data_IF_052529862368
#
_entry.id   IF_052529862368
#
_cell.length_a   1.000
_cell.length_b   1.000
_cell.length_c   1.000
_cell.angle_alpha   90.00
_cell.angle_beta   90.00
_cell.angle_gamma   90.00
#
_symmetry.space_group_name_H-M   'P 1'
#
loop_
_entity.id
_entity.type
_entity.pdbx_description
1 polymer ?
#
# COMPACT_ATOMS: atom_id res chain seq x y z
N UNK A 1 23.36 -20.63 4.81
CA UNK A 1 23.35 -22.42 4.64
C UNK A 1 22.73 -22.89 5.16
N UNK A 2 22.03 -22.07 6.61
CA UNK A 2 21.55 -23.02 7.54
C UNK A 2 19.55 -23.00 7.54
N UNK A 3 19.24 -22.37 6.85
CA UNK A 3 17.67 -22.07 6.65
C UNK A 3 16.79 -23.15 5.85
N UNK A 4 17.77 -23.78 4.56
CA UNK A 4 17.32 -24.36 3.61
C UNK A 4 16.62 -26.02 4.34
N UNK A 5 17.08 -26.39 5.37
CA UNK A 5 16.63 -27.55 5.77
C UNK A 5 15.21 -27.47 6.83
N UNK A 6 15.19 -25.73 7.06
CA UNK A 6 13.89 -25.62 7.96
C UNK A 6 12.66 -25.30 6.87
N UNK A 7 12.94 -24.95 5.76
CA UNK A 7 11.10 -24.58 5.33
C UNK A 7 11.14 -25.56 4.65
N UNK A 8 11.96 -26.83 3.92
CA UNK A 8 11.59 -28.19 3.53
C UNK A 8 10.87 -28.88 5.08
N UNK A 9 11.92 -29.17 5.78
CA UNK A 9 11.06 -29.93 7.12
C UNK A 9 9.66 -29.19 7.43
N UNK A 10 9.28 -27.88 7.58
CA UNK A 10 8.11 -27.38 7.97
C UNK A 10 7.17 -27.64 6.99
N UNK A 11 7.37 -27.36 5.10
CA UNK A 11 6.03 -27.75 4.37
C UNK A 11 5.71 -29.44 4.61
N UNK A 12 6.99 -30.19 4.80
CA UNK A 12 6.61 -31.92 5.12
C UNK A 12 5.69 -32.00 6.33
N UNK A 13 5.95 -31.28 6.93
CA UNK A 13 5.43 -31.08 8.36
C UNK A 13 3.74 -30.70 8.49
N UNK A 14 3.20 -29.78 7.98
CA UNK A 14 2.46 -28.35 8.04
C UNK A 14 1.41 -29.10 7.11
N UNK A 15 2.12 -28.99 5.93
CA UNK A 15 1.94 -28.99 4.57
C UNK A 15 0.87 -28.02 4.46
N UNK A 16 1.33 -26.60 3.95
CA UNK A 16 0.27 -25.82 3.35
C UNK A 16 -0.42 -25.49 2.71
N UNK A 17 -1.73 -25.05 2.22
CA UNK A 17 -2.31 -25.12 0.99
C UNK A 17 -1.59 -23.66 0.30
N UNK A 18 -1.11 -22.67 0.75
CA UNK A 18 -0.53 -21.59 0.89
C UNK A 18 0.79 -21.03 1.50
N UNK A 19 1.57 -20.38 0.45
CA UNK A 19 2.74 -20.07 1.74
C UNK A 19 3.24 -18.78 1.40
N UNK A 20 3.66 -17.83 1.96
CA UNK A 20 3.53 -15.85 1.48
C UNK A 20 5.06 -15.86 1.83
N UNK A 21 6.09 -14.70 0.79
CA UNK A 21 7.20 -14.45 1.02
C UNK A 21 7.12 -12.95 1.11
N UNK A 22 6.92 -12.51 2.34
CA UNK A 22 6.68 -11.19 1.89
C UNK A 22 7.83 -9.97 3.35
N UNK A 23 8.38 -8.99 2.56
CA UNK A 23 8.94 -8.81 1.31
C UNK A 23 9.88 -10.41 0.91
N UNK A 24 9.88 -10.45 -0.75
CA UNK A 24 11.02 -10.71 -1.34
C UNK A 24 12.53 -10.82 -0.93
N UNK A 25 12.74 -9.56 -0.54
CA UNK A 25 13.57 -9.11 -0.19
C UNK A 25 14.52 -9.77 0.64
N UNK A 26 13.40 -9.76 1.85
CA UNK A 26 13.69 -10.72 3.12
C UNK A 26 14.18 -12.08 3.29
N UNK A 27 14.12 -12.50 2.17
CA UNK A 27 13.79 -14.03 1.82
C UNK A 27 15.16 -14.31 1.09
N UNK A 28 15.88 -13.18 0.50
CA UNK A 28 17.12 -13.45 0.15
C UNK A 28 18.53 -13.27 0.87
N UNK A 29 18.94 -13.54 0.13
CA UNK A 29 20.81 -13.51 1.69
C UNK A 29 21.39 -11.90 1.89
N UNK A 30 20.90 -11.37 2.47
CA UNK A 30 21.84 -9.63 2.80
C UNK A 30 23.16 -9.30 2.03
N UNK A 31 23.38 -10.38 1.39
CA UNK A 31 24.93 -9.86 0.52
C UNK A 31 24.65 -10.08 -0.73
N UNK A 32 23.13 -10.48 -1.70
CA UNK A 32 22.69 -10.63 -2.66
C UNK A 32 21.76 -9.67 -3.25
N UNK A 33 21.75 -8.90 -4.32
CA UNK A 33 20.96 -8.09 -5.17
C UNK A 33 19.51 -8.76 -5.53
N UNK A 34 18.46 -7.92 -5.55
CA UNK A 34 17.32 -8.28 -5.89
C UNK A 34 17.29 -7.89 -7.80
N UNK A 35 18.11 -7.64 -8.26
CA UNK A 35 18.34 -7.38 -9.41
C UNK A 35 19.66 -8.41 -10.32
N UNK A 36 20.02 -9.40 -9.48
CA UNK A 36 21.01 -10.43 -10.23
C UNK A 36 19.57 -11.44 -10.72
N UNK A 37 20.03 -11.61 -11.99
CA UNK A 37 19.34 -12.34 -12.85
C UNK A 37 19.56 -13.70 -12.84
N UNK A 38 20.70 -14.27 -11.89
CA UNK A 38 20.50 -15.77 -12.17
C UNK A 38 20.07 -15.85 -10.68
N UNK A 39 20.19 -15.40 -9.89
CA UNK A 39 19.42 -15.34 -8.34
C UNK A 39 17.83 -15.62 -8.84
N UNK A 40 17.40 -14.87 -9.46
CA UNK A 40 16.24 -14.51 -9.56
C UNK A 40 15.63 -15.77 -10.79
N UNK A 41 16.19 -16.13 -11.50
CA UNK A 41 15.59 -17.60 -12.33
C UNK A 41 15.84 -18.79 -11.10
N UNK A 42 17.05 -19.01 -10.73
CA UNK A 42 17.38 -20.11 -9.79
C UNK A 42 16.28 -20.18 -8.62
N UNK A 43 15.51 -19.03 -7.90
CA UNK A 43 14.84 -19.20 -7.41
C UNK A 43 13.19 -18.95 -7.72
N UNK A 44 12.83 -18.44 -8.98
CA UNK A 44 11.36 -18.84 -9.52
C UNK A 44 11.61 -20.32 -9.69
N UNK A 45 12.62 -21.13 -10.16
CA UNK A 45 12.87 -22.75 -10.47
C UNK A 45 12.57 -23.46 -9.30
N UNK A 46 13.15 -23.04 -7.80
CA UNK A 46 13.23 -23.80 -6.22
C UNK A 46 11.25 -23.01 -6.17
N UNK A 47 11.12 -22.19 -6.03
CA UNK A 47 9.33 -22.23 -6.20
C UNK A 47 8.53 -22.77 -6.62
N UNK A 48 8.70 -23.28 -7.86
CA UNK A 48 7.85 -23.76 -8.98
C UNK A 48 8.27 -25.43 -8.80
N UNK A 49 9.30 -25.94 -8.20
CA UNK A 49 9.81 -27.17 -7.39
C UNK A 49 8.87 -27.17 -6.49
N UNK A 50 9.28 -26.42 -5.10
CA UNK A 50 8.54 -26.27 -4.14
C UNK A 50 6.97 -26.44 -4.26
N UNK A 51 6.23 -25.69 -5.15
CA UNK A 51 4.95 -25.86 -5.74
C UNK A 51 4.15 -27.29 -6.08
N UNK A 52 5.34 -27.49 -6.81
CA UNK A 52 4.53 -29.25 -7.25
C UNK A 52 4.89 -30.47 -6.19
N UNK A 53 5.99 -30.23 -5.51
CA UNK A 53 6.28 -31.10 -4.42
C UNK A 53 5.08 -31.15 -3.11
N UNK A 54 5.12 -30.09 -3.09
CA UNK A 54 4.02 -29.45 -1.53
C UNK A 54 2.45 -29.55 -2.14
N UNK A 55 2.36 -29.49 -3.44
CA UNK A 55 1.03 -28.87 -3.67
C UNK A 55 0.25 -27.71 -3.18
N UNK A 56 1.22 -26.50 -2.67
CA UNK A 56 0.94 -25.72 -2.38
C UNK A 56 1.20 -24.54 -3.22
N UNK A 57 0.56 -23.20 -2.97
CA UNK A 57 0.67 -22.00 -3.97
C UNK A 57 1.85 -20.62 -2.92
N UNK A 58 2.55 -21.04 -3.72
CA UNK A 58 3.73 -19.61 -3.60
C UNK A 58 3.07 -18.36 -4.16
N UNK A 59 3.26 -17.40 -2.85
CA UNK A 59 2.65 -16.23 -3.59
C UNK A 59 4.30 -15.22 -2.47
N UNK A 60 5.06 -14.09 -3.48
CA UNK A 60 5.60 -13.76 -3.20
C UNK A 60 5.10 -12.06 -3.41
N UNK A 61 5.67 -11.59 -2.85
CA UNK A 61 5.41 -9.98 -2.77
C UNK A 61 7.00 -9.11 -3.20
N UNK A 62 6.83 -8.02 -3.57
CA UNK A 62 7.85 -6.84 -3.72
C UNK A 62 7.15 -5.80 -4.05
N UNK A 63 7.96 -4.60 -4.34
CA UNK A 63 7.94 -3.36 -4.48
C UNK A 63 7.96 -2.89 -5.25
N UNK A 64 7.07 -1.92 -6.27
CA UNK A 64 7.53 -0.89 -6.95
C UNK A 64 8.97 -0.13 -7.08
N UNK A 65 9.72 0.20 -7.82
CA UNK A 65 10.78 1.24 -8.16
C UNK A 65 10.44 2.44 -7.80
N UNK A 66 11.06 3.28 -6.86
CA UNK A 66 11.08 4.30 -6.47
C UNK A 66 10.73 5.52 -7.48
N UNK A 67 11.15 5.36 -8.77
CA UNK A 67 11.02 6.07 -9.78
C UNK A 67 9.67 6.45 -10.82
N UNK A 68 8.78 5.35 -9.81
CA UNK A 68 7.52 5.72 -10.17
C UNK A 68 6.70 7.16 -9.85
N UNK A 69 7.77 7.72 -9.11
CA UNK A 69 7.07 9.26 -8.92
C UNK A 69 8.33 10.31 -9.35
N UNK A 70 7.37 10.98 -10.32
CA UNK A 70 8.16 12.18 -10.83
C UNK A 70 8.53 13.21 -9.94
N UNK A 71 10.10 13.51 -9.77
CA UNK A 71 10.46 13.92 -8.78
C UNK A 71 10.29 15.89 -8.87
N UNK A 72 9.45 16.26 -9.84
CA UNK A 72 9.57 17.69 -10.20
C UNK A 72 8.03 17.72 -9.83
N UNK A 73 6.84 17.22 -9.60
CA UNK A 73 6.13 16.94 -9.53
C UNK A 73 5.02 16.65 -8.61
N UNK A 74 5.76 15.68 -7.82
CA UNK A 74 5.65 15.03 -6.59
C UNK A 74 4.80 13.53 -7.68
N UNK A 75 4.29 13.55 -8.94
CA UNK A 75 3.08 12.79 -9.03
C UNK A 75 3.89 11.13 -9.57
N UNK A 76 2.52 10.05 -9.13
CA UNK A 76 2.68 8.80 -10.14
C UNK A 76 2.95 9.10 -11.44
N UNK A 77 3.98 8.46 -11.90
CA UNK A 77 3.58 8.22 -13.53
C UNK A 77 3.73 6.90 -14.29
N UNK A 78 3.05 5.71 -13.06
CA UNK A 78 2.99 4.75 -13.10
C UNK A 78 1.13 4.68 -13.47
N UNK A 79 1.28 3.57 -14.52
CA UNK A 79 -0.47 4.07 -15.08
C UNK A 79 -0.79 2.22 -15.18
N UNK A 80 -1.97 1.85 -15.30
CA UNK A 80 -1.80 0.66 -15.53
C UNK A 80 -1.14 0.02 -16.76
N UNK A 81 -0.83 0.45 -18.01
CA UNK A 81 -0.57 0.63 -18.73
C UNK A 81 0.91 0.15 -18.92
N UNK A 82 1.59 0.72 -17.92
CA UNK A 82 3.28 0.67 -17.55
C UNK A 82 3.63 0.08 -16.52
N UNK A 83 2.79 0.08 -15.65
CA UNK A 83 3.04 -0.71 -14.19
C UNK A 83 4.02 -1.45 -14.20
N UNK A 84 3.58 -2.61 -14.97
CA UNK A 84 4.58 -3.89 -15.25
C UNK A 84 6.50 -3.22 -14.96
N UNK A 85 7.04 -2.37 -15.77
CA UNK A 85 7.53 -1.93 -16.00
C UNK A 85 8.61 -1.34 -14.87
N UNK A 86 7.95 -1.22 -13.74
CA UNK A 86 8.39 -0.04 -12.67
C UNK A 86 8.14 -1.70 -11.51
N UNK A 87 8.20 -2.58 -11.36
CA UNK A 87 8.73 -3.69 -10.60
C UNK A 87 9.78 -3.76 -10.07
N UNK A 88 10.41 -3.56 -9.04
CA UNK A 88 12.07 -3.89 -8.05
C UNK A 88 12.31 -5.45 -8.43
N UNK A 89 13.23 -5.27 -8.47
CA UNK A 89 14.68 -5.95 -9.39
C UNK A 89 14.65 -6.83 -10.37
N UNK A 90 15.24 -7.76 -10.44
CA UNK A 90 15.24 -8.77 -12.13
C UNK A 90 13.90 -8.80 -12.50
N UNK A 91 13.55 -8.85 -14.06
CA UNK A 91 12.29 -8.94 -14.04
C UNK A 91 11.84 -10.77 -14.40
N UNK A 92 12.93 -11.71 -14.25
CA UNK A 92 12.63 -12.89 -14.20
C UNK A 92 11.91 -13.67 -12.83
N UNK A 93 11.67 -12.61 -11.40
CA UNK A 93 11.05 -12.69 -10.40
C UNK A 93 9.61 -12.98 -10.96
N UNK A 94 9.33 -12.27 -12.33
CA UNK A 94 7.90 -12.03 -12.35
C UNK A 94 7.58 -13.56 -13.91
N UNK A 95 9.10 -13.32 -14.41
CA UNK A 95 8.87 -14.27 -15.62
C UNK A 95 8.53 -15.44 -15.93
N UNK A 96 8.47 -16.49 -14.35
CA UNK A 96 7.69 -17.59 -14.43
C UNK A 96 6.43 -17.72 -13.81
N UNK A 97 6.31 -16.32 -12.94
CA UNK A 97 4.86 -16.82 -11.93
C UNK A 97 3.37 -16.20 -13.23
N UNK A 98 2.74 -17.60 -13.10
CA UNK A 98 1.37 -17.95 -13.57
C UNK A 98 0.35 -16.75 -13.85
N UNK A 99 0.80 -15.88 -12.05
CA UNK A 99 -0.31 -14.47 -12.47
C UNK A 99 0.60 -13.38 -11.70
N UNK A 100 0.18 -12.46 -11.63
CA UNK A 100 1.04 -11.15 -11.31
C UNK A 100 -0.28 -10.18 -11.21
N UNK A 101 -0.29 -9.47 -9.80
CA UNK A 101 -1.14 -8.69 -9.49
C UNK A 101 -0.24 -7.22 -8.96
N UNK A 102 -0.11 -6.55 -9.54
CA UNK A 102 0.26 -5.16 -8.82
C UNK A 102 -0.96 -3.99 -8.31
N UNK A 103 -0.73 -3.74 -7.40
CA UNK A 103 -1.43 -2.27 -6.11
C UNK A 103 -0.88 -1.08 -6.62
N UNK A 104 -1.81 -0.19 -7.27
CA UNK A 104 -1.02 1.18 -7.70
C UNK A 104 -2.13 1.79 -7.37
N UNK A 105 -1.75 3.40 -7.15
CA UNK A 105 -2.97 4.56 -6.40
C UNK A 105 -3.96 4.76 -7.40
N UNK A 106 -4.87 4.49 -7.77
CA UNK A 106 -6.13 5.48 -8.31
C UNK A 106 -5.67 6.98 -8.50
N UNK A 107 -5.32 7.61 -8.22
CA UNK A 107 -5.35 8.82 -8.36
C UNK A 107 -4.91 9.95 -7.29
N UNK A 108 -3.81 10.03 -6.69
CA UNK A 108 -2.94 11.04 -5.40
C UNK A 108 -3.99 12.25 -5.48
N UNK A 109 -4.09 13.22 -6.40
CA UNK A 109 -4.35 14.18 -6.41
C UNK A 109 -6.11 14.40 -5.77
N UNK A 110 -6.87 13.18 -6.62
CA UNK A 110 -8.32 13.06 -6.29
C UNK A 110 -8.96 12.36 -5.59
N UNK A 111 -8.66 11.21 -5.74
CA UNK A 111 -9.33 9.87 -5.01
C UNK A 111 -7.83 9.67 -4.24
N UNK A 112 -6.89 10.13 -3.13
CA UNK A 112 -6.06 9.72 -2.82
C UNK A 112 -6.03 8.09 -1.86
N UNK A 113 -7.61 7.99 -1.31
CA UNK A 113 -7.95 6.68 -1.10
C UNK A 113 -8.27 5.47 -1.77
N UNK A 114 -8.07 5.44 -3.15
CA UNK A 114 -8.73 4.57 -3.89
C UNK A 114 -7.38 3.86 -4.57
N UNK A 115 -6.97 2.24 -4.89
CA UNK A 115 -6.05 2.07 -5.08
C UNK A 115 -6.68 1.21 -6.49
N UNK A 116 -5.61 0.46 -7.33
CA UNK A 116 -6.46 -0.13 -9.13
C UNK A 116 -5.32 -1.25 -8.51
N UNK A 117 -5.99 -2.47 -8.48
CA UNK A 117 -5.47 -3.61 -8.75
C UNK A 117 -5.27 -4.04 -10.04
N UNK A 118 -3.91 -4.16 -11.24
CA UNK A 118 -3.98 -4.24 -12.43
C UNK A 118 -3.40 -5.98 -12.25
N UNK A 119 -4.11 -6.39 -13.71
CA UNK A 119 -3.59 -8.05 -13.03
C UNK A 119 -2.58 -8.57 -14.56
N UNK A 120 -2.11 -9.61 -14.51
CA UNK A 120 -1.76 -9.95 -15.72
C UNK A 120 -1.34 -11.40 -15.50
N UNK A 121 -2.27 -12.17 -15.98
CA UNK A 121 -2.42 -13.75 -16.20
C UNK A 121 -1.77 -14.57 -17.51
N UNK A 122 -0.78 -15.80 -16.91
CA UNK A 122 -0.38 -16.50 -18.47
C UNK A 122 -1.59 -17.18 -19.30
N UNK A 123 -2.57 -17.62 -18.15
CA UNK A 123 -3.39 -18.51 -19.02
C UNK A 123 -5.01 -17.98 -19.19
N UNK A 124 -5.51 -17.32 -18.48
CA UNK A 124 -6.36 -16.66 -18.69
C UNK A 124 -6.57 -15.03 -19.47
N UNK A 125 -7.81 -14.93 -19.36
CA UNK A 125 -8.01 -13.50 -20.73
C UNK A 125 -7.89 -12.32 -19.64
N UNK A 126 -6.91 -11.63 -20.00
CA UNK A 126 -6.39 -10.34 -18.99
C UNK A 126 -7.51 -9.61 -18.95
N UNK A 127 -7.46 -9.35 -17.49
CA UNK A 127 -8.72 -8.42 -16.51
C UNK A 127 -8.51 -7.10 -16.40
N UNK A 128 -9.46 -6.33 -16.69
CA UNK A 128 -9.21 -4.79 -16.84
C UNK A 128 -8.90 -4.43 -15.02
N UNK A 129 -8.12 -3.41 -14.75
CA UNK A 129 -7.42 -2.85 -13.48
C UNK A 129 -9.02 -2.79 -12.57
N UNK A 130 -9.06 -3.66 -11.53
CA UNK A 130 -9.57 -3.50 -10.39
C UNK A 130 -9.74 -1.77 -9.55
N UNK A 131 -10.73 -0.84 -9.38
CA UNK A 131 -10.64 0.14 -8.69
C UNK A 131 -11.06 0.09 -7.16
N UNK A 132 -10.53 0.00 -5.99
CA UNK A 132 -10.68 -0.11 -5.16
C UNK A 132 -10.69 0.64 -3.69
N UNK A 133 -11.49 0.23 -2.68
CA UNK A 133 -11.61 1.16 -1.45
C UNK A 133 -11.41 0.53 0.04
N UNK A 134 -10.56 0.38 0.89
CA UNK A 134 -10.18 -0.08 1.89
C UNK A 134 -11.31 0.61 3.14
N UNK A 135 -12.49 -0.53 3.45
CA UNK A 135 -13.03 -0.26 4.18
C UNK A 135 -12.54 -0.32 5.67
N UNK A 136 -12.88 -0.09 6.49
CA UNK A 136 -12.73 0.11 8.16
C UNK A 136 -12.36 -1.24 8.91
N UNK A 137 -12.77 -2.01 8.29
CA UNK A 137 -12.28 -3.59 8.77
C UNK A 137 -11.13 -3.84 7.84
N UNK A 138 -10.26 -2.92 7.41
CA UNK A 138 -8.97 -3.04 6.70
C UNK A 138 -9.05 -3.60 5.45
N UNK A 139 -10.32 -4.41 4.44
CA UNK A 139 -10.38 -5.05 3.61
C UNK A 139 -10.36 -4.07 2.22
N UNK A 140 -10.23 -4.35 1.49
CA UNK A 140 -10.46 -4.18 0.00
C UNK A 140 -11.28 -4.42 -0.41
N UNK A 141 -12.69 -3.78 -0.88
CA UNK A 141 -13.61 -3.74 -1.90
C UNK A 141 -13.50 -2.82 -2.88
N UNK A 142 -14.29 -3.39 -3.93
CA UNK A 142 -14.23 -3.24 -5.21
C UNK A 142 -15.11 -1.20 -5.14
N UNK A 143 -14.69 -0.29 -5.67
CA UNK A 143 -15.28 0.52 -5.53
C UNK A 143 -15.70 1.08 -7.04
N UNK A 144 -16.95 1.29 -7.01
CA UNK A 144 -18.03 1.58 -8.38
C UNK A 144 -17.61 2.84 -8.89
N UNK A 145 -17.28 3.53 -9.92
CA UNK A 145 -17.04 4.95 -10.80
C UNK A 145 -17.97 5.44 -10.44
N UNK A 146 -19.33 5.36 -9.87
CA UNK A 146 -20.50 6.64 -9.31
C UNK A 146 -20.07 7.01 -7.69
N UNK A 147 -19.13 5.97 -7.18
CA UNK A 147 -18.48 6.20 -5.74
C UNK A 147 -17.32 6.40 -5.66
N UNK A 148 -17.26 7.26 -6.46
CA UNK A 148 -15.41 7.25 -6.56
C UNK A 148 -15.52 8.54 -4.97
N UNK A 149 -16.36 9.22 -5.01
CA UNK A 149 -16.06 10.66 -4.10
C UNK A 149 -16.22 10.21 -2.32
N UNK A 150 -16.27 8.78 -2.47
CA UNK A 150 -15.76 8.13 -1.12
C UNK A 150 -14.60 8.05 -0.68
N UNK A 151 -13.77 8.09 -1.90
CA UNK A 151 -11.98 7.87 -2.02
C UNK A 151 -11.52 9.19 -1.40
N UNK A 152 -11.93 10.29 -1.38
CA UNK A 152 -11.30 11.71 -1.05
C UNK A 152 -11.35 12.08 0.21
N UNK A 153 -10.32 12.57 0.64
CA UNK A 153 -9.91 12.77 2.02
C UNK A 153 -10.86 13.87 2.39
N UNK A 154 -11.68 13.85 3.54
CA UNK A 154 -12.10 15.09 3.86
C UNK A 154 -11.20 15.16 5.23
N UNK A 155 -11.71 16.46 5.67
CA UNK A 155 -11.61 17.34 6.65
C UNK A 155 -11.45 16.33 8.34
N UNK A 156 -12.10 15.43 8.13
CA UNK A 156 -13.03 14.21 9.40
C UNK A 156 -11.93 13.56 9.47
N UNK A 157 -11.21 13.01 8.00
CA UNK A 157 -9.78 12.43 7.95
C UNK A 157 -8.87 12.74 8.71
N UNK A 158 -8.60 14.10 9.28
CA UNK A 158 -7.36 14.72 9.89
C UNK A 158 -7.83 14.17 11.25
N UNK A 159 -9.15 14.84 11.84
CA UNK A 159 -9.54 14.39 13.31
C UNK A 159 -9.53 12.98 13.69
N UNK A 160 -9.49 12.11 12.74
CA UNK A 160 -8.97 10.42 12.79
C UNK A 160 -7.90 10.39 13.26
N UNK A 161 -6.87 11.11 12.23
CA UNK A 161 -5.47 10.71 12.61
C UNK A 161 -5.09 11.52 14.31
N UNK A 162 -5.48 12.89 14.26
CA UNK A 162 -5.16 13.54 15.40
C UNK A 162 -5.35 13.06 16.76
N UNK A 163 -6.69 12.01 16.65
CA UNK A 163 -7.26 11.12 17.88
C UNK A 163 -6.63 9.69 18.01
N UNK A 164 -6.41 9.37 16.72
CA UNK A 164 -5.66 7.64 16.45
C UNK A 164 -4.05 7.50 17.18
N UNK A 165 -4.09 8.43 16.33
CA UNK A 165 -2.36 8.30 16.62
C UNK A 165 -1.90 9.60 16.99
N UNK A 166 -2.01 10.67 17.50
CA UNK A 166 -2.00 11.91 18.25
C UNK A 166 -2.23 11.82 19.51
N UNK A 167 -3.29 11.32 19.65
CA UNK A 167 -4.29 11.48 20.91
C UNK A 167 -4.87 12.27 21.45
N UNK A 168 -4.84 13.30 20.15
CA UNK A 168 -5.97 13.74 20.16
C UNK A 168 -5.38 15.35 20.00
N UNK A 169 -4.22 15.58 20.27
CA UNK A 169 -3.12 16.93 20.19
C UNK A 169 -1.90 16.74 19.71
N UNK A 170 -1.31 17.93 18.65
CA UNK A 170 0.09 17.94 18.28
C UNK A 170 0.21 19.06 17.61
N UNK A 171 1.32 19.56 17.83
CA UNK A 171 2.06 20.49 16.84
C UNK A 171 1.86 20.33 15.15
N UNK A 172 1.46 21.75 14.68
CA UNK A 172 1.04 21.72 13.58
C UNK A 172 1.94 21.17 12.54
N UNK A 173 3.10 21.61 12.33
CA UNK A 173 4.24 20.62 11.62
C UNK A 173 4.54 19.35 12.13
N UNK A 174 4.35 18.82 12.96
CA UNK A 174 4.22 17.55 13.32
C UNK A 174 3.28 16.81 13.05
N UNK A 175 1.52 17.46 13.06
CA UNK A 175 0.59 16.81 12.66
C UNK A 175 0.46 17.08 11.15
N UNK A 176 1.24 18.00 10.61
CA UNK A 176 1.34 18.26 8.80
C UNK A 176 2.14 16.89 8.60
N UNK A 177 3.21 16.44 9.06
CA UNK A 177 3.78 15.10 8.61
C UNK A 177 3.15 14.02 8.94
N UNK A 178 2.43 13.97 10.21
CA UNK A 178 1.90 12.89 10.43
C UNK A 178 0.21 12.68 9.61
N UNK A 179 -0.30 13.39 9.18
CA UNK A 179 -1.05 14.00 8.11
C UNK A 179 -0.63 13.03 6.67
N UNK A 180 0.13 13.82 6.22
CA UNK A 180 0.99 13.28 4.77
C UNK A 180 1.11 11.66 5.01
N UNK A 181 1.67 11.32 5.76
CA UNK A 181 2.07 10.29 6.58
C UNK A 181 1.05 8.42 6.44
N UNK A 182 -0.02 8.96 6.65
CA UNK A 182 -0.91 8.02 7.53
C UNK A 182 -2.44 8.13 6.37
N UNK A 183 -2.20 9.32 5.89
CA UNK A 183 -3.46 9.65 5.03
C UNK A 183 -2.70 9.45 3.80
N UNK A 184 -1.31 9.18 3.37
CA UNK A 184 -0.97 8.88 1.93
C UNK A 184 -0.96 10.05 0.99
N UNK A 185 -0.61 11.11 1.49
CA UNK A 185 -1.18 12.52 0.37
C UNK A 185 -0.02 13.49 0.22
N UNK A 186 -0.17 14.45 -0.11
CA UNK A 186 0.79 15.62 -0.68
C UNK A 186 1.16 16.49 0.76
N UNK A 187 2.22 17.05 0.62
CA UNK A 187 2.20 17.90 1.74
C UNK A 187 1.05 19.44 1.49
N UNK A 188 0.82 19.60 0.37
CA UNK A 188 -0.02 20.84 -0.25
C UNK A 188 -1.67 20.24 0.71
N UNK A 189 -2.06 18.78 0.24
CA UNK A 189 -3.22 18.69 0.56
C UNK A 189 -3.26 18.77 1.90
N UNK A 190 -2.38 18.39 2.82
CA UNK A 190 -2.58 17.90 4.03
C UNK A 190 -2.50 19.15 4.98
N UNK A 191 -1.72 20.55 4.42
CA UNK A 191 -2.10 21.64 5.02
C UNK A 191 -3.52 22.13 4.61
N UNK A 192 -4.17 22.02 3.77
CA UNK A 192 -5.45 22.18 3.49
C UNK A 192 -6.51 21.57 3.94
N UNK A 193 -6.32 20.24 3.97
CA UNK A 193 -7.28 19.23 5.06
C UNK A 193 -7.30 19.71 6.17
N UNK A 194 -6.15 20.19 6.90
CA UNK A 194 -5.87 20.83 8.32
C UNK A 194 -6.69 22.20 8.10
N UNK A 195 -6.39 22.94 7.35
CA UNK A 195 -7.09 24.70 7.22
C UNK A 195 -8.70 24.32 6.94
N UNK A 196 -9.17 23.06 6.09
CA UNK A 196 -10.17 22.97 5.78
C UNK A 196 -11.20 22.74 7.71
N UNK A 197 -10.23 21.85 8.13
CA UNK A 197 -11.11 21.11 9.53
C UNK A 197 -10.77 22.30 10.34
N UNK A 198 -9.95 23.37 10.74
CA UNK A 198 -9.76 24.54 11.45
C UNK A 198 -11.32 25.14 11.13
N UNK A 199 -11.46 25.56 9.86
CA UNK A 199 -12.38 26.28 9.16
C UNK A 199 -13.78 25.63 9.73
N UNK A 200 -13.98 24.60 9.81
CA UNK A 200 -15.40 23.85 9.88
C UNK A 200 -15.08 23.31 11.65
N UNK A 201 -14.15 24.03 12.30
CA UNK A 201 -14.25 23.60 13.51
C UNK A 201 -14.17 22.20 14.46
N UNK A 202 -13.95 21.24 13.99
CA UNK A 202 -13.34 20.31 13.88
C UNK A 202 -12.35 19.68 15.11
N UNK A 203 -11.26 21.05 14.22
CA UNK A 203 -9.59 21.28 14.80
C UNK A 203 -9.70 22.68 15.50
N UNK A 204 -9.04 22.53 16.66
CA UNK A 204 -8.77 24.35 16.50
C UNK A 204 -7.41 24.63 17.54
N UNK A 205 -6.80 25.72 16.94
CA UNK A 205 -5.20 25.90 17.62
C UNK A 205 -5.46 26.31 18.83
N UNK A 206 -4.80 25.87 20.17
CA UNK A 206 -4.18 26.16 21.28
C UNK A 206 -3.58 27.73 21.61
N UNK A 207 -3.66 29.25 21.73
CA UNK A 207 -2.86 29.54 21.62
C UNK A 207 -1.82 29.72 22.89
N UNK A 208 -2.68 28.87 24.31
CA UNK A 208 -1.79 28.91 25.25
C UNK A 208 -0.44 27.74 24.95
N UNK A 209 -0.54 26.87 24.38
CA UNK A 209 0.43 26.07 24.36
C UNK A 209 0.99 25.54 22.79
N UNK A 210 0.07 26.19 21.67
CA UNK A 210 0.74 26.68 20.61
C UNK A 210 0.34 25.06 20.01
N UNK A 211 -0.53 24.02 20.12
CA UNK A 211 -1.02 23.01 20.30
C UNK A 211 -2.16 22.89 18.79
N UNK A 212 -2.26 21.90 18.25
CA UNK A 212 -3.57 21.64 17.45
C UNK A 212 -4.04 20.57 18.28
N UNK A 213 -5.86 20.70 18.46
CA UNK A 213 -6.02 20.12 19.80
C UNK A 213 -7.75 19.94 18.69
N UNK A 214 -8.22 18.49 19.04
CA UNK A 214 -9.34 17.92 18.63
C UNK A 214 -10.59 18.64 19.31
N UNK A 215 -11.65 19.52 18.37
CA UNK A 215 -12.92 20.14 19.38
C UNK A 215 -13.57 19.69 20.12
N UNK A 216 -13.81 19.37 21.47
CA UNK A 216 -14.48 18.49 22.11
C UNK A 216 -15.89 18.57 21.98
N UNK A 217 -16.38 19.62 21.40
CA UNK A 217 -17.62 19.80 20.81
C UNK A 217 -18.45 19.00 19.58
N UNK A 218 -17.63 18.28 19.36
CA UNK A 218 -18.56 17.11 17.96
C UNK A 218 -18.33 16.33 18.00
N UNK A 219 -18.17 15.29 19.55
CA UNK A 219 -19.17 13.83 20.03
C UNK A 219 -19.98 13.60 19.57
N UNK A 220 -21.39 14.69 19.80
CA UNK A 220 -22.13 14.11 20.25
C UNK A 220 -23.57 15.24 18.63
N UNK A 221 -23.23 15.96 18.42
CA UNK A 221 -24.28 16.58 17.22
C UNK A 221 -24.22 16.44 16.20
N UNK A 222 -23.62 14.98 15.33
CA UNK A 222 -23.61 14.80 13.99
C UNK A 222 -24.43 13.25 13.74
N UNK A 223 -25.44 12.95 14.44
CA UNK A 223 -26.13 12.19 14.02
C UNK A 223 -27.37 12.47 13.31
N UNK A 224 -27.11 12.72 11.79
CA UNK A 224 -27.98 13.04 11.41
C UNK A 224 -27.28 12.51 9.95
#
# INVERSE_FOLDING_TARGET
PKDKIELHAWLEDHKPDIVIFDPLADFIASNKSLSDDTLARTTAKTLTEIAQKFKCFPIITTHLRKEAINPQTGRSIVTPENVWTFVFGSRYWLASAPAQIVIIRANLQRYPKAKKFCFKFKTSEQREPLQVLRNPNLYYEELPDDKMSLATLTAQDVVEVLEKICKGEQIRSILTDTVKKNLDCGVTMAKDLIKSAIKQGLIYKDNKDNLIKVSSKLGKELNI
#
